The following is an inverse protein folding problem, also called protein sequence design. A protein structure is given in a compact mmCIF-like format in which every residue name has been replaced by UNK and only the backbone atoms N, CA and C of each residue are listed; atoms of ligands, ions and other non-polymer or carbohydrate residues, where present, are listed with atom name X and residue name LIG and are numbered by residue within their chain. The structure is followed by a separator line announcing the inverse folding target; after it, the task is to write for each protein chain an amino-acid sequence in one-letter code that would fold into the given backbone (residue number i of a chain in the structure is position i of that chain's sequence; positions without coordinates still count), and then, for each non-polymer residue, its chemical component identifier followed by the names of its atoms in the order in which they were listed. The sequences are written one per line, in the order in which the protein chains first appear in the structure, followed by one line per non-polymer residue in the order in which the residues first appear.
data_IF_230049056081
#
_entry.id   IF_230049056081
#
_cell.length_a   1.000
_cell.length_b   1.000
_cell.length_c   1.000
_cell.angle_alpha   90.00
_cell.angle_beta   90.00
_cell.angle_gamma   90.00
#
_symmetry.space_group_name_H-M   'P 1'
#
loop_
_entity.id
_entity.type
_entity.pdbx_description
1 polymer ?
#
# COMPACT_ATOMS: atom_id res chain seq x y z
N UNK A 1 -42.77 -12.43 -25.48
CA UNK A 1 -41.37 -11.91 -25.38
C UNK A 1 -41.31 -10.34 -24.33
N UNK A 2 -41.41 -11.07 -23.21
CA UNK A 2 -40.75 -8.96 -22.50
C UNK A 2 -39.69 -9.51 -22.20
N UNK A 3 -38.21 -8.00 -22.23
CA UNK A 3 -37.30 -8.99 -22.24
C UNK A 3 -37.17 -7.51 -20.88
N UNK A 4 -37.00 -8.37 -19.41
CA UNK A 4 -37.00 -7.45 -18.77
C UNK A 4 -35.62 -6.51 -18.35
N UNK A 5 -35.97 -5.05 -18.77
CA UNK A 5 -34.88 -4.07 -17.97
C UNK A 5 -34.56 -4.13 -17.19
N UNK A 6 -33.13 -5.22 -16.42
CA UNK A 6 -32.58 -5.38 -15.44
C UNK A 6 -32.09 -3.96 -15.31
N UNK A 7 -33.13 -3.04 -14.49
CA UNK A 7 -31.99 -1.56 -13.81
C UNK A 7 -30.46 -2.21 -13.11
N UNK A 8 -29.40 -1.31 -13.38
CA UNK A 8 -27.90 -1.96 -12.62
C UNK A 8 -28.32 -1.69 -11.18
N UNK A 9 -28.08 -2.46 -10.07
CA UNK A 9 -28.02 -2.09 -8.69
C UNK A 9 -27.68 -0.31 -8.24
N UNK A 10 -28.14 0.26 -7.97
CA UNK A 10 -27.57 1.56 -7.03
C UNK A 10 -26.88 0.87 -6.02
N UNK A 11 -25.44 1.41 -6.46
CA UNK A 11 -24.02 0.96 -5.63
C UNK A 11 -24.49 2.02 -4.04
N UNK A 12 -24.93 1.20 -3.26
CA UNK A 12 -25.23 2.09 -1.97
C UNK A 12 -23.56 1.79 -1.13
N UNK A 13 -22.68 2.94 -1.53
CA UNK A 13 -21.79 3.02 -1.28
C UNK A 13 -21.42 3.26 0.51
N UNK A 14 -21.29 2.15 1.05
CA UNK A 14 -21.12 2.55 2.70
C UNK A 14 -20.00 3.24 3.05
N UNK A 15 -20.23 4.75 3.01
CA UNK A 15 -18.67 5.26 3.83
C UNK A 15 -18.54 5.00 4.54
N UNK A 16 -17.02 4.25 4.79
CA UNK A 16 -16.42 3.80 6.04
C UNK A 16 -16.28 4.85 6.70
N UNK A 17 -17.06 4.97 8.10
CA UNK A 17 -16.94 6.03 9.22
C UNK A 17 -15.91 5.52 9.77
N UNK A 18 -14.81 6.58 9.52
CA UNK A 18 -13.56 6.56 10.27
C UNK A 18 -13.67 6.78 11.66
N UNK A 19 -13.52 6.22 12.24
CA UNK A 19 -13.88 6.97 13.78
C UNK A 19 -11.76 7.00 14.54
N UNK A 20 -11.73 7.54 15.09
CA UNK A 20 -10.45 8.03 15.34
C UNK A 20 -10.25 7.18 16.69
N UNK A 21 -8.91 6.69 16.82
CA UNK A 21 -8.80 6.32 17.91
C UNK A 21 -7.69 6.91 18.95
N UNK A 22 -8.51 7.09 20.03
CA UNK A 22 -7.74 8.12 20.80
C UNK A 22 -6.57 7.86 21.76
N UNK A 23 -5.41 8.43 21.51
CA UNK A 23 -3.96 8.12 21.87
C UNK A 23 -3.40 6.65 21.02
N UNK A 24 -4.18 6.33 19.69
CA UNK A 24 -3.52 5.11 18.99
C UNK A 24 -1.73 5.68 17.91
N UNK A 25 -2.00 7.22 17.51
CA UNK A 25 -0.74 7.80 17.29
C UNK A 25 0.16 7.27 18.15
N UNK A 26 -0.06 7.78 19.55
CA UNK A 26 0.85 8.24 20.70
C UNK A 26 1.19 6.69 21.22
N UNK A 27 0.74 5.70 21.09
CA UNK A 27 0.85 4.59 20.99
C UNK A 27 2.18 3.90 20.14
N UNK A 28 1.72 4.12 18.71
CA UNK A 28 2.66 4.30 17.61
C UNK A 28 4.06 4.70 17.47
N UNK A 29 3.84 5.54 17.81
CA UNK A 29 5.45 6.53 18.41
C UNK A 29 6.25 5.84 18.94
N UNK A 30 5.92 5.32 19.73
CA UNK A 30 6.76 4.44 21.15
C UNK A 30 7.54 3.27 20.08
N UNK A 31 7.27 2.77 19.08
CA UNK A 31 7.90 2.21 17.84
C UNK A 31 8.25 3.06 16.85
N UNK A 32 8.35 4.14 16.95
CA UNK A 32 8.83 5.13 15.46
C UNK A 32 10.43 4.62 15.28
N UNK A 33 10.36 4.50 13.71
CA UNK A 33 11.69 4.12 13.64
C UNK A 33 11.83 5.51 12.19
N UNK A 34 13.17 6.39 12.65
CA UNK A 34 13.72 7.41 11.97
C UNK A 34 14.20 7.33 10.55
N UNK A 35 14.78 6.27 10.09
CA UNK A 35 15.99 5.41 9.61
C UNK A 35 14.97 5.03 7.75
N UNK A 36 13.87 4.66 8.14
CA UNK A 36 12.96 4.06 7.70
C UNK A 36 13.02 4.67 6.11
N UNK A 37 13.00 5.99 6.32
CA UNK A 37 13.39 7.41 4.76
C UNK A 37 14.40 7.97 4.46
N UNK A 38 15.60 6.88 5.27
CA UNK A 38 16.73 7.25 4.57
C UNK A 38 17.01 6.46 3.59
N UNK A 39 16.28 7.48 2.47
CA UNK A 39 16.55 6.17 1.05
C UNK A 39 17.18 6.38 0.10
N UNK A 40 17.74 5.35 -0.45
CA UNK A 40 18.23 5.20 -1.64
C UNK A 40 17.30 5.64 -2.64
N UNK A 41 16.94 6.91 -2.75
CA UNK A 41 15.90 7.42 -4.21
C UNK A 41 16.20 6.77 -5.06
N UNK A 42 15.99 5.52 -6.03
CA UNK A 42 16.19 5.08 -7.60
C UNK A 42 15.49 5.24 -8.18
N UNK A 43 15.67 6.47 -9.13
CA UNK A 43 14.51 6.17 -10.53
C UNK A 43 13.94 4.90 -10.86
N UNK A 44 13.09 4.59 -10.33
CA UNK A 44 12.70 3.66 -10.79
C UNK A 44 11.81 2.72 -11.72
N UNK A 45 12.54 1.51 -12.75
CA UNK A 45 11.58 0.77 -13.40
C UNK A 45 11.30 0.18 -12.88
N UNK A 46 10.09 0.11 -12.38
CA UNK A 46 9.47 -1.42 -11.21
C UNK A 46 8.77 -2.45 -12.24
N UNK A 47 9.49 -3.16 -12.23
CA UNK A 47 8.93 -4.51 -13.05
C UNK A 47 8.42 -5.32 -12.31
N UNK A 48 6.94 -5.59 -11.96
CA UNK A 48 6.11 -6.40 -11.67
C UNK A 48 6.40 -7.77 -12.02
N UNK A 49 6.00 -8.30 -11.29
CA UNK A 49 6.23 -10.01 -11.78
C UNK A 49 4.37 -9.54 -12.36
N UNK A 50 4.34 -10.39 -13.43
CA UNK A 50 2.53 -10.30 -13.88
C UNK A 50 1.42 -10.73 -12.64
N UNK A 51 1.95 -11.87 -11.64
CA UNK A 51 1.43 -11.90 -10.67
C UNK A 51 1.46 -11.03 -9.85
N UNK A 52 2.57 -10.56 -9.65
CA UNK A 52 1.78 -9.60 -8.38
C UNK A 52 1.66 -8.37 -8.88
N UNK A 53 1.51 -8.04 -10.13
CA UNK A 53 0.64 -7.10 -10.83
C UNK A 53 -0.34 -7.42 -11.08
N UNK A 54 -0.99 -8.40 -11.38
CA UNK A 54 -2.98 -9.33 -11.21
C UNK A 54 -2.96 -8.78 -9.44
N UNK A 55 -2.06 -9.20 -8.69
CA UNK A 55 -2.74 -9.44 -7.46
C UNK A 55 -2.84 -7.29 -6.95
N UNK A 56 -1.90 -6.33 -7.35
CA UNK A 56 -2.13 -5.10 -6.71
C UNK A 56 -3.15 -4.17 -7.34
N UNK A 57 -3.13 -4.91 -9.21
CA UNK A 57 -4.18 -4.09 -10.08
C UNK A 57 -5.25 -5.13 -9.77
N UNK A 58 -5.29 -6.37 -9.96
CA UNK A 58 -6.62 -6.61 -10.67
C UNK A 58 -6.19 -7.08 -12.21
N UNK A 59 -7.49 -8.35 -12.56
CA UNK A 59 -7.61 -8.30 -13.93
C UNK A 59 -7.70 -7.66 -14.92
N UNK A 60 -8.93 -6.75 -14.71
CA UNK A 60 -9.35 -5.48 -15.26
C UNK A 60 -7.95 -4.52 -15.77
N UNK A 61 -6.55 -4.31 -15.02
CA UNK A 61 -6.09 -3.49 -15.60
C UNK A 61 -4.45 -4.04 -16.52
N UNK A 62 -5.19 -5.51 -17.20
CA UNK A 62 -4.52 -5.95 -17.97
C UNK A 62 -3.60 -5.29 -19.21
N UNK A 63 -4.23 -4.33 -19.62
CA UNK A 63 -3.49 -3.36 -20.91
C UNK A 63 -3.47 -1.98 -20.43
N UNK A 64 -3.64 -1.39 -19.25
CA UNK A 64 -2.79 -0.73 -19.09
C UNK A 64 -1.25 -0.79 -18.10
N UNK A 65 -0.46 0.02 -19.18
CA UNK A 65 0.80 0.47 -18.26
C UNK A 65 0.41 1.39 -17.13
N UNK A 66 1.40 1.34 -16.06
CA UNK A 66 1.72 1.90 -15.52
C UNK A 66 2.10 3.66 -16.23
N UNK A 67 1.35 4.16 -16.61
CA UNK A 67 1.14 5.77 -17.08
C UNK A 67 1.94 5.38 -18.69
N UNK A 68 1.72 5.97 -19.43
CA UNK A 68 2.19 5.93 -20.85
C UNK A 68 4.26 6.21 -20.39
N UNK A 69 5.22 5.89 -21.57
CA UNK A 69 6.30 6.18 -20.80
C UNK A 69 6.51 7.75 -20.68
N UNK A 70 6.61 8.15 -20.01
CA UNK A 70 6.47 9.57 -19.09
C UNK A 70 6.12 10.41 -17.41
N UNK A 71 5.44 8.85 -17.14
CA UNK A 71 5.36 9.47 -15.65
C UNK A 71 6.34 9.08 -14.66
N UNK A 72 6.43 9.32 -14.08
CA UNK A 72 7.95 9.43 -13.20
C UNK A 72 7.42 9.08 -11.80
N UNK A 73 7.60 7.43 -11.56
CA UNK A 73 7.05 6.99 -10.51
C UNK A 73 8.14 6.65 -9.90
N UNK A 74 8.29 7.14 -8.57
CA UNK A 74 9.25 7.15 -7.63
C UNK A 74 9.49 5.50 -6.62
N UNK A 75 9.62 4.40 -6.86
CA UNK A 75 9.62 3.64 -6.03
C UNK A 75 11.09 3.41 -4.81
N UNK A 76 10.94 3.57 -3.75
CA UNK A 76 12.16 3.83 -2.65
C UNK A 76 11.87 2.44 -1.56
N UNK A 77 13.25 2.35 -1.09
CA UNK A 77 12.90 1.35 -0.11
C UNK A 77 13.46 2.07 0.97
N UNK A 78 13.00 1.10 2.03
CA UNK A 78 13.29 1.49 3.45
C UNK A 78 14.87 1.24 3.75
N UNK A 79 15.52 1.98 4.20
CA UNK A 79 17.27 1.75 4.83
C UNK A 79 17.12 -0.15 5.60
N UNK A 80 16.59 0.27 6.05
CA UNK A 80 16.74 -1.00 7.25
C UNK A 80 15.79 -2.37 6.99
N UNK A 81 15.86 -3.75 6.77
CA UNK A 81 14.87 -4.97 6.60
C UNK A 81 14.35 -5.00 8.24
N UNK A 82 13.42 -5.45 8.87
CA UNK A 82 13.26 -5.89 9.92
C UNK A 82 12.98 -7.74 9.99
N UNK A 83 13.70 -8.09 11.21
CA UNK A 83 13.39 -9.37 11.22
C UNK A 83 12.97 -10.16 12.73
N UNK A 84 12.45 -8.71 13.15
CA UNK A 84 11.93 -9.07 14.68
C UNK A 84 11.82 -7.64 15.26
N UNK A 85 10.63 -7.50 15.76
CA UNK A 85 9.98 -6.24 16.76
C UNK A 85 9.11 -5.66 16.11
N UNK A 86 8.76 -4.59 16.67
CA UNK A 86 7.39 -3.48 16.49
C UNK A 86 8.12 -2.45 15.59
N UNK A 87 7.62 -1.75 14.51
CA UNK A 87 8.30 -0.75 13.61
C UNK A 87 7.12 -0.17 13.38
N UNK A 88 7.11 1.21 13.57
CA UNK A 88 6.76 2.29 12.55
C UNK A 88 7.08 3.46 12.01
N UNK A 89 6.19 3.90 10.99
CA UNK A 89 6.85 4.62 10.33
C UNK A 89 5.92 5.79 9.09
N UNK A 90 6.09 6.89 8.86
CA UNK A 90 4.77 7.49 8.27
C UNK A 90 5.15 7.90 6.91
N UNK A 91 4.66 7.67 5.95
CA UNK A 91 4.37 8.30 4.56
C UNK A 91 3.91 9.51 4.00
N UNK A 92 4.61 10.58 3.37
CA UNK A 92 3.79 11.65 3.49
C UNK A 92 3.34 11.68 2.06
N UNK A 93 1.89 11.36 1.33
CA UNK A 93 1.02 11.20 -0.02
C UNK A 93 0.55 12.57 -0.37
N UNK A 94 0.51 13.16 0.55
CA UNK A 94 -0.14 15.03 0.17
C UNK A 94 0.04 15.05 -0.99
N UNK A 95 0.77 14.86 -2.00
CA UNK A 95 1.00 15.08 -3.20
C UNK A 95 0.94 13.95 -4.69
N UNK A 96 0.35 12.56 -3.94
CA UNK A 96 0.31 11.89 -4.97
C UNK A 96 -0.97 11.17 -5.37
N UNK A 97 -1.99 11.10 -6.77
CA UNK A 97 -2.99 10.27 -6.85
C UNK A 97 -3.04 9.08 -6.96
N UNK A 98 -1.74 8.57 -6.94
CA UNK A 98 -1.78 7.30 -6.93
C UNK A 98 -0.23 6.46 -5.93
N UNK A 99 -0.56 5.66 -5.42
CA UNK A 99 0.66 5.28 -4.35
C UNK A 99 0.72 3.70 -4.43
N UNK A 100 1.52 3.05 -3.75
CA UNK A 100 1.62 1.42 -3.25
C UNK A 100 2.67 2.11 -1.92
N UNK A 101 2.14 1.56 -0.77
CA UNK A 101 2.88 1.53 0.55
C UNK A 101 2.60 0.14 1.83
N UNK A 102 4.12 -0.32 1.77
CA UNK A 102 3.62 -1.41 2.80
C UNK A 102 5.04 -1.87 2.90
N UNK A 103 5.15 -3.30 3.15
CA UNK A 103 6.34 -3.84 3.51
C UNK A 103 6.04 -5.05 2.40
N UNK A 104 7.39 -6.02 2.24
CA UNK A 104 7.56 -6.66 1.41
C UNK A 104 8.86 -7.76 1.60
N UNK A 105 9.38 -8.79 1.42
CA UNK A 105 10.80 -9.76 1.68
C UNK A 105 11.58 -8.60 1.00
N UNK A 106 12.68 -8.67 1.54
CA UNK A 106 13.97 -8.18 1.42
C UNK A 106 14.50 -8.86 0.50
N UNK A 107 14.67 -8.88 -0.62
CA UNK A 107 14.63 -9.37 -2.08
C UNK A 107 16.02 -8.51 -3.16
N UNK A 108 16.96 -7.71 -2.73
CA UNK A 108 17.51 -7.11 -2.95
C UNK A 108 18.58 -7.96 -3.74
N UNK A 109 18.24 -8.10 -5.31
CA UNK A 109 19.69 -8.45 -6.06
C UNK A 109 20.90 -7.76 -6.21
N UNK A 110 21.55 -8.41 -6.74
CA UNK A 110 23.07 -7.21 -7.24
C UNK A 110 22.52 -6.75 -8.79
N UNK A 111 21.46 -7.05 -9.03
CA UNK A 111 21.17 -6.34 -10.30
C UNK A 111 20.46 -5.33 -10.07
N UNK A 112 20.37 -4.11 -10.78
CA UNK A 112 19.64 -2.99 -10.30
C UNK A 112 18.55 -2.96 -11.00
N UNK A 113 17.84 -4.32 -10.97
CA UNK A 113 16.15 -4.38 -11.01
C UNK A 113 15.82 -5.16 -10.01
N UNK A 114 14.88 -4.72 -9.76
CA UNK A 114 13.86 -4.99 -8.45
C UNK A 114 12.73 -5.86 -9.07
N UNK A 115 12.53 -7.12 -8.45
CA UNK A 115 12.31 -8.24 -8.85
C UNK A 115 10.84 -7.99 -6.96
N UNK A 116 9.86 -7.73 -7.14
CA UNK A 116 8.60 -8.30 -5.97
C UNK A 116 8.19 -9.52 -6.75
N UNK A 117 8.59 -10.06 -5.49
CA UNK A 117 7.92 -11.77 -5.96
C UNK A 117 6.58 -11.74 -5.28
N UNK A 118 5.51 -12.92 -5.34
CA UNK A 118 4.30 -12.85 -4.51
C UNK A 118 4.40 -13.17 -2.88
N UNK A 119 5.49 -13.93 -2.50
CA UNK A 119 6.35 -14.00 -1.34
C UNK A 119 5.94 -12.98 -0.48
N UNK A 120 5.19 -13.09 0.40
CA UNK A 120 5.40 -11.93 1.67
C UNK A 120 5.15 -10.62 1.82
N UNK A 121 4.36 -10.13 0.95
CA UNK A 121 3.83 -8.73 0.75
C UNK A 121 2.50 -8.41 1.38
N UNK A 122 2.97 -7.58 1.68
CA UNK A 122 1.56 -6.42 2.44
C UNK A 122 1.55 -5.18 2.00
N UNK A 123 0.67 -4.75 0.86
CA UNK A 123 0.90 -3.40 0.47
C UNK A 123 -0.60 -3.12 0.43
N UNK A 124 -0.87 -1.93 0.91
CA UNK A 124 -1.58 -1.01 0.71
C UNK A 124 -1.65 -0.09 -0.53
N UNK A 125 -2.77 0.01 -1.38
CA UNK A 125 -2.76 0.17 -3.18
C UNK A 125 -3.91 1.70 -2.77
N UNK A 126 -3.27 2.66 -3.32
CA UNK A 126 -4.35 3.85 -3.60
C UNK A 126 -4.55 3.85 -5.35
N UNK A 127 -5.49 4.25 -5.73
CA UNK A 127 -5.53 3.87 -7.00
C UNK A 127 -6.25 5.37 -7.85
N UNK A 128 -6.62 6.02 -8.34
CA UNK A 128 -7.25 7.01 -8.61
C UNK A 128 -7.84 6.41 -10.62
N UNK A 129 -9.01 6.26 -10.33
CA UNK A 129 -9.36 5.77 -11.84
C UNK A 129 -10.86 6.82 -12.08
N UNK A 130 -10.89 7.37 -13.12
CA UNK A 130 -11.95 8.37 -13.31
C UNK A 130 -11.69 9.65 -12.70
N UNK A 131 -12.60 9.17 -11.76
CA UNK A 131 -12.44 10.88 -10.57
C UNK A 131 -13.03 10.00 -8.90
N UNK A 132 -12.82 8.83 -8.79
CA UNK A 132 -12.93 8.04 -7.98
C UNK A 132 -11.75 7.53 -7.49
N UNK A 133 -11.56 7.43 -5.57
CA UNK A 133 -10.23 6.44 -5.32
C UNK A 133 -10.51 5.48 -4.64
N UNK A 134 -9.90 4.16 -5.06
CA UNK A 134 -9.92 3.38 -4.33
C UNK A 134 -8.83 2.29 -3.56
N UNK A 135 -8.53 2.21 -2.39
CA UNK A 135 -8.13 1.30 -1.86
C UNK A 135 -8.21 -0.40 -1.76
N UNK A 136 -6.98 -0.60 -2.59
CA UNK A 136 -6.79 -2.16 -2.48
C UNK A 136 -5.66 -2.56 -1.56
N UNK A 137 -5.38 -4.19 -1.03
CA UNK A 137 -4.99 -4.75 -0.98
C UNK A 137 -3.92 -6.18 -1.55
N UNK A 138 -2.62 -5.97 -1.35
CA UNK A 138 -1.88 -7.16 -1.80
C UNK A 138 -2.23 -9.11 -1.48
N UNK A 139 -2.67 -9.14 -0.74
CA UNK A 139 -3.26 -10.27 -0.12
C UNK A 139 -4.04 -10.91 1.27
N UNK A 140 -5.32 -10.81 1.50
CA UNK A 140 -6.35 -11.08 0.21
C UNK A 140 -6.31 -9.12 -0.40
N UNK A 141 -6.55 -9.74 -1.70
CA UNK A 141 -7.37 -9.13 -2.61
C UNK A 141 -8.60 -8.37 -1.98
N UNK A 142 -8.54 -7.03 -1.68
CA UNK A 142 -9.78 -6.49 -1.41
C UNK A 142 -9.87 -5.24 -2.08
N UNK A 143 -11.15 -4.81 -2.40
CA UNK A 143 -10.88 -2.77 -2.85
C UNK A 143 -11.95 -2.46 -1.93
N UNK A 144 -11.70 -0.70 -2.28
CA UNK A 144 -12.88 -0.74 -1.49
C UNK A 144 -12.33 1.01 -1.73
N UNK A 145 -13.87 2.05 -2.60
CA UNK A 145 -14.11 2.83 -2.73
C UNK A 145 -13.99 4.08 -1.34
N UNK A 146 -12.97 4.81 -1.68
CA UNK A 146 -12.42 5.53 -0.33
C UNK A 146 -12.59 7.36 -0.67
N UNK A 147 -12.98 8.17 -0.27
CA UNK A 147 -11.83 9.66 0.17
C UNK A 147 -10.36 9.76 0.23
N UNK A 148 -9.78 9.93 -0.54
CA UNK A 148 -8.57 10.58 -0.31
C UNK A 148 -7.76 10.38 0.71
N UNK A 149 -6.75 9.78 1.13
CA UNK A 149 -6.23 9.59 2.29
C UNK A 149 -5.45 11.55 2.81
N UNK A 150 -5.75 12.29 3.59
CA UNK A 150 -5.12 13.28 3.28
C UNK A 150 -3.34 13.35 4.38
N UNK A 151 -2.45 14.11 3.58
CA UNK A 151 -1.12 14.35 4.57
C UNK A 151 -0.47 12.99 4.39
N UNK A 152 -0.15 11.99 5.43
CA UNK A 152 0.78 10.92 6.06
C UNK A 152 -0.39 9.94 6.52
N UNK A 153 0.20 8.77 5.65
CA UNK A 153 -0.13 7.53 5.47
C UNK A 153 0.83 6.75 6.70
N UNK A 154 0.68 5.91 8.11
CA UNK A 154 1.46 5.59 8.90
C UNK A 154 1.11 4.15 8.65
N UNK A 155 2.72 3.58 8.68
CA UNK A 155 2.77 1.94 8.27
C UNK A 155 3.48 1.32 9.68
N UNK A 156 2.55 0.20 10.66
CA UNK A 156 3.02 -0.63 11.59
C UNK A 156 3.28 -1.87 11.53
N UNK A 157 4.83 -2.53 11.39
CA UNK A 157 4.83 -3.96 11.34
C UNK A 157 4.94 -4.12 12.99
N UNK A 158 4.10 -5.65 13.12
CA UNK A 158 4.48 -6.02 14.15
C UNK A 158 5.05 -7.73 14.00
N UNK A 159 6.63 -8.09 13.63
CA UNK A 159 7.04 -8.83 13.32
C UNK A 159 6.32 -10.50 14.05
N UNK A 160 6.87 -9.93 15.45
CA UNK A 160 6.80 -11.45 16.11
C UNK A 160 4.66 -12.15 16.26
N UNK A 161 3.88 -10.91 15.93
CA UNK A 161 2.63 -11.24 15.81
C UNK A 161 2.14 -11.21 14.32
N UNK A 162 2.91 -11.00 13.63
CA UNK A 162 2.91 -11.44 12.37
C UNK A 162 1.77 -10.90 11.59
N UNK A 163 1.92 -9.17 12.20
CA UNK A 163 0.53 -8.36 11.38
C UNK A 163 1.50 -6.88 10.74
N UNK A 164 0.94 -6.61 9.44
CA UNK A 164 0.78 -5.56 9.52
C UNK A 164 -0.06 -4.38 9.11
N UNK A 165 0.19 -3.07 9.38
CA UNK A 165 -1.42 -2.37 9.44
C UNK A 165 -1.08 -0.87 8.99
N UNK A 166 -2.39 -0.71 8.81
CA UNK A 166 -2.27 0.92 7.84
C UNK A 166 -2.81 2.28 8.34
N UNK A 167 -2.67 3.39 8.29
CA UNK A 167 -3.37 4.35 9.77
C UNK A 167 -3.23 5.64 8.48
N UNK A 168 -4.70 6.51 9.06
CA UNK A 168 -4.76 7.74 8.41
C UNK A 168 -4.60 8.64 9.96
N UNK A 169 -3.12 9.38 9.58
CA UNK A 169 -2.14 9.85 10.49
C UNK A 169 -3.08 11.23 10.54
N UNK A 170 -3.79 11.77 9.76
CA UNK A 170 -4.55 12.86 10.01
C UNK A 170 -5.82 12.58 10.55
N UNK A 171 -6.33 11.72 10.36
CA UNK A 171 -7.64 11.00 10.92
C UNK A 171 -7.32 10.34 12.38
N UNK A 172 -6.36 9.98 12.59
CA UNK A 172 -6.09 9.13 13.82
C UNK A 172 -6.83 7.44 13.53
N UNK A 173 -6.83 7.14 12.47
CA UNK A 173 -7.41 5.73 12.51
C UNK A 173 -7.13 4.80 11.84
N UNK A 174 -7.26 3.55 11.87
CA UNK A 174 -7.18 2.25 11.24
C UNK A 174 -7.79 2.42 9.52
N UNK A 175 -6.79 2.45 8.75
CA UNK A 175 -7.33 2.36 7.37
C UNK A 175 -7.76 0.81 6.91
N UNK A 176 -6.65 0.06 7.49
CA UNK A 176 -6.12 -1.73 6.89
C UNK A 176 -5.63 -2.17 7.88
N UNK A 177 -5.67 -3.15 8.47
CA UNK A 177 -5.01 -4.26 9.22
C UNK A 177 -5.07 -5.83 8.68
N UNK A 178 -3.66 -6.33 7.80
CA UNK A 178 -3.77 -7.62 7.54
C UNK A 178 -4.44 -8.80 8.14
N UNK A 179 -4.62 -9.37 8.33
CA UNK A 179 -4.72 -11.10 9.17
C UNK A 179 -3.46 -11.33 9.79
N UNK A 180 -2.71 -11.80 10.84
CA UNK A 180 -1.81 -12.17 10.86
C UNK A 180 -1.40 -13.34 10.26
N UNK A 181 -0.09 -13.44 9.90
CA UNK A 181 0.74 -14.63 9.07
C UNK A 181 1.96 -14.68 9.89
N UNK A 182 2.58 -15.57 9.81
CA UNK A 182 4.16 -16.11 9.99
C UNK A 182 4.70 -15.46 9.08
N UNK A 183 5.93 -14.80 9.71
CA UNK A 183 7.06 -14.32 8.68
C UNK A 183 7.97 -15.09 8.88
N UNK A 184 8.79 -15.49 7.42
CA UNK A 184 9.91 -16.50 7.34
C UNK A 184 11.19 -15.27 6.48
N UNK A 185 11.09 -14.42 6.38
CA UNK A 185 12.05 -13.40 6.12
C UNK A 185 12.26 -11.62 6.37
N UNK A 186 12.98 -11.20 6.43
CA UNK A 186 13.39 -10.05 6.68
C UNK A 186 12.50 -9.22 5.81
N UNK A 187 11.61 -8.38 6.56
CA UNK A 187 10.56 -7.24 5.80
C UNK A 187 11.40 -5.89 5.75
N UNK A 188 11.32 -5.64 4.07
CA UNK A 188 11.79 -4.16 3.90
C UNK A 188 10.51 -3.14 3.49
N UNK A 189 10.48 -2.10 4.61
CA UNK A 189 9.48 -1.09 3.85
C UNK A 189 9.58 -0.67 2.11
N UNK A 190 8.59 -0.55 1.85
CA UNK A 190 8.29 0.10 0.44
C UNK A 190 7.32 0.27 0.20
N UNK A 191 7.61 1.83 -0.81
CA UNK A 191 7.22 2.88 -1.13
C UNK A 191 7.10 3.38 -2.77
N UNK A 192 6.10 3.24 -3.18
CA UNK A 192 6.00 4.27 -4.80
C UNK A 192 4.84 5.01 -4.71
N UNK A 193 5.64 6.20 -5.22
CA UNK A 193 4.62 7.16 -5.42
C UNK A 193 4.39 7.75 -6.64
N UNK A 194 3.35 7.75 -7.72
CA UNK A 194 3.12 8.19 -8.11
C UNK A 194 3.61 9.51 -8.54
N UNK A 195 3.76 10.13 -9.84
CA UNK A 195 4.23 11.74 -9.65
C UNK A 195 2.97 12.57 -10.32
N UNK A 196 2.58 13.73 -10.10
CA UNK A 196 1.53 14.69 -10.03
C UNK A 196 0.89 15.21 -10.87
#
# INVERSE_FOLDING_TARGET
NDLAHMQKPQLVTPELTSWGISGVLNMLNNFRVDNALNTEMIPCYISLSEDVRQVIFGDDHRSVPMDPPGVESFAMWGAQAFSSGRHYWEVDVTGSSNWILGVCKDSRTTDTSIIIDSDEMFFLILSKSSNQYSLSTSSPHIVHYVQRPQGRVGVFLDYENGAVSFFDVYQGSLIYGFPPSSFSSPLRPFFCLGSR
#
